data_IF_889152535443
#
_entry.id   IF_889152535443
#
_cell.length_a   1.000
_cell.length_b   1.000
_cell.length_c   1.000
_cell.angle_alpha   90.00
_cell.angle_beta   90.00
_cell.angle_gamma   90.00
#
_symmetry.space_group_name_H-M   'P 1'
#
loop_
_entity.id
_entity.type
_entity.pdbx_description
1 polymer ?
#
# COMPACT_ATOMS: atom_id res chain seq x y z
N UNK A 1 9.41 -6.80 -3.49
CA UNK A 1 8.22 -7.05 -3.84
C UNK A 1 6.99 -7.29 -2.36
N UNK A 2 5.80 -7.29 -3.57
CA UNK A 2 4.46 -7.25 -2.87
C UNK A 2 3.77 -8.64 -3.05
N UNK A 3 3.55 -9.23 -1.99
CA UNK A 3 3.21 -10.56 -2.35
C UNK A 3 1.59 -11.06 -2.14
N UNK A 4 0.82 -11.31 -2.14
CA UNK A 4 -0.85 -11.78 -1.46
C UNK A 4 -0.73 -13.01 -2.38
N UNK A 5 -1.46 -14.00 -1.35
CA UNK A 5 -2.01 -15.52 -1.14
C UNK A 5 -0.97 -16.41 -2.19
N UNK A 6 -0.30 -16.24 -1.86
CA UNK A 6 1.04 -17.06 -3.01
C UNK A 6 1.74 -16.15 -3.82
N UNK A 7 0.98 -15.52 -4.29
CA UNK A 7 1.36 -14.73 -5.64
C UNK A 7 1.83 -13.31 -5.50
N UNK A 8 2.98 -12.97 -6.75
CA UNK A 8 3.48 -11.29 -6.79
C UNK A 8 2.51 -10.76 -7.52
N UNK A 9 1.82 -9.30 -6.87
CA UNK A 9 0.58 -8.55 -7.29
C UNK A 9 1.59 -7.09 -7.47
N UNK A 10 2.83 -7.15 -7.38
CA UNK A 10 3.72 -5.88 -7.81
C UNK A 10 5.22 -5.78 -6.79
N UNK A 11 5.38 -4.38 -6.88
CA UNK A 11 7.01 -4.49 -6.44
C UNK A 11 6.69 -2.68 -6.03
N UNK A 12 7.88 -2.45 -5.28
CA UNK A 12 7.48 -0.69 -4.61
C UNK A 12 8.89 -0.46 -4.48
N UNK A 13 8.93 1.13 -4.84
CA UNK A 13 10.37 1.87 -4.86
C UNK A 13 10.39 3.28 -4.35
N UNK A 14 11.56 3.72 -4.32
CA UNK A 14 11.63 5.45 -3.53
C UNK A 14 10.57 6.12 -3.69
N UNK A 15 10.10 6.42 -2.73
CA UNK A 15 8.22 6.94 -2.07
C UNK A 15 7.42 6.59 -2.25
N UNK A 16 7.69 5.33 -2.38
CA UNK A 16 6.16 4.36 -2.13
C UNK A 16 6.26 4.14 -0.90
N UNK A 17 4.53 3.80 -0.48
CA UNK A 17 4.22 3.30 1.02
C UNK A 17 3.24 2.00 1.17
N UNK A 18 3.22 1.21 1.95
CA UNK A 18 2.18 0.30 2.02
C UNK A 18 1.94 0.00 4.04
N UNK A 19 0.92 -0.75 3.75
CA UNK A 19 0.35 -1.23 5.30
C UNK A 19 -0.60 -0.20 5.37
N UNK A 20 -1.67 1.02 4.21
CA UNK A 20 -2.37 1.81 4.57
C UNK A 20 -3.95 1.06 4.59
N UNK A 21 -4.04 -0.18 3.12
CA UNK A 21 -5.14 -0.71 3.18
C UNK A 21 -5.48 -1.18 4.94
N UNK A 22 -4.47 -1.73 5.49
CA UNK A 22 -5.22 -2.39 6.42
C UNK A 22 -5.78 -1.52 7.93
N UNK A 23 -4.94 -0.33 7.68
CA UNK A 23 -5.82 0.77 8.68
C UNK A 23 -6.83 1.30 7.94
N UNK A 24 -6.85 1.39 6.98
CA UNK A 24 -8.28 1.95 6.45
C UNK A 24 -9.28 1.23 6.60
N UNK A 25 -9.10 -0.26 6.13
CA UNK A 25 -10.33 -1.22 6.05
C UNK A 25 -10.63 -2.10 7.51
N UNK A 26 -9.37 -1.56 8.64
CA UNK A 26 -9.52 -2.63 9.79
C UNK A 26 -9.83 -3.44 9.32
N UNK A 27 -8.51 -4.24 8.77
CA UNK A 27 -8.67 -5.46 8.64
C UNK A 27 -7.19 -5.72 8.35
N UNK A 28 -6.76 -7.28 8.56
CA UNK A 28 -5.29 -8.05 8.56
C UNK A 28 -4.54 -7.56 7.64
N UNK A 29 -3.46 -7.76 7.66
CA UNK A 29 -2.57 -7.53 6.59
C UNK A 29 -3.33 -8.25 5.28
N UNK A 30 -3.32 -7.77 4.70
CA UNK A 30 -3.56 -8.24 3.14
C UNK A 30 -2.86 -8.53 1.90
N UNK A 31 -1.34 -7.91 2.25
CA UNK A 31 -0.28 -8.55 1.84
C UNK A 31 1.13 -8.42 2.30
N UNK A 32 2.12 -9.03 1.82
CA UNK A 32 3.47 -9.28 2.57
C UNK A 32 4.32 -8.61 1.49
N UNK A 33 5.27 -7.03 2.05
CA UNK A 33 5.94 -6.90 1.32
C UNK A 33 7.09 -7.35 2.35
N UNK A 34 7.71 -7.50 0.81
CA UNK A 34 9.63 -8.29 1.47
C UNK A 34 10.53 -7.25 0.56
N UNK A 35 11.66 -6.69 1.23
CA UNK A 35 12.86 -5.93 1.03
C UNK A 35 13.94 -6.79 -0.07
N UNK A 36 14.28 -6.56 -1.06
CA UNK A 36 14.88 -7.22 -2.31
C UNK A 36 16.05 -6.92 -1.93
N UNK A 37 16.64 -5.53 -1.80
CA UNK A 37 17.95 -4.88 -1.03
C UNK A 37 17.67 -4.45 0.31
N UNK A 38 18.93 -3.90 0.36
CA UNK A 38 18.65 -3.08 1.48
C UNK A 38 18.30 -1.47 1.56
N UNK A 39 17.36 -1.72 2.61
CA UNK A 39 16.61 -0.46 2.68
C UNK A 39 16.30 0.51 3.70
N UNK A 40 15.64 1.72 3.81
CA UNK A 40 15.61 2.27 4.82
C UNK A 40 13.96 2.78 4.65
N UNK A 41 12.89 2.38 5.85
CA UNK A 41 11.49 2.75 5.82
C UNK A 41 11.14 3.65 7.13
N UNK A 42 10.90 4.85 7.09
CA UNK A 42 10.09 5.36 7.80
C UNK A 42 8.54 5.05 8.37
N UNK A 43 8.46 4.64 9.70
CA UNK A 43 7.70 3.78 10.34
C UNK A 43 6.43 5.16 11.11
N UNK A 44 5.27 4.66 10.95
CA UNK A 44 4.28 5.56 12.20
C UNK A 44 3.50 4.19 12.05
N UNK A 45 2.54 5.07 13.56
CA UNK A 45 1.83 4.10 14.35
C UNK A 45 0.40 4.37 13.56
N UNK A 46 -0.67 3.33 13.88
CA UNK A 46 -1.77 3.40 12.85
C UNK A 46 -2.73 4.75 14.03
N UNK A 47 -2.47 5.40 14.78
CA UNK A 47 -3.03 6.56 15.51
C UNK A 47 -2.18 8.07 14.81
N UNK A 48 -1.06 8.07 14.37
CA UNK A 48 -0.47 9.03 13.60
C UNK A 48 -0.89 9.29 12.07
N UNK A 49 -1.45 7.62 11.36
CA UNK A 49 -1.68 8.15 10.16
C UNK A 49 -2.92 8.29 10.18
N UNK A 50 -3.83 7.86 11.25
CA UNK A 50 -5.24 8.00 11.10
C UNK A 50 -5.43 9.74 11.46
N UNK A 51 -4.81 10.35 12.23
CA UNK A 51 -4.75 11.93 12.58
C UNK A 51 -3.84 12.27 11.17
N UNK A 52 -2.65 11.97 10.78
CA UNK A 52 -2.55 12.77 9.59
C UNK A 52 -3.43 12.74 8.52
N UNK A 53 -4.11 11.54 7.87
CA UNK A 53 -5.08 11.41 7.11
C UNK A 53 -6.37 12.50 7.20
N UNK A 54 -6.69 12.71 8.92
CA UNK A 54 -7.70 13.61 9.25
C UNK A 54 -7.38 15.00 9.47
N UNK A 55 -6.05 15.79 8.85
CA UNK A 55 -5.45 16.68 9.37
C UNK A 55 -5.24 17.03 7.82
N UNK A 56 -4.75 16.48 7.03
CA UNK A 56 -4.13 16.75 5.86
C UNK A 56 -4.40 16.47 4.38
N UNK A 57 -5.42 17.41 3.34
CA UNK A 57 -5.80 16.42 2.75
C UNK A 57 -5.08 16.11 1.09
N UNK A 58 -3.57 17.16 1.54
CA UNK A 58 -2.98 16.04 0.44
C UNK A 58 -2.01 14.91 0.52
N UNK A 59 -1.56 14.43 1.99
CA UNK A 59 -1.57 13.01 1.79
C UNK A 59 -2.43 12.44 1.56
N UNK A 60 -3.83 12.63 1.98
CA UNK A 60 -5.15 11.47 1.76
C UNK A 60 -5.51 11.39 0.33
N UNK A 61 -5.16 12.41 -0.30
CA UNK A 61 -5.04 12.32 -1.43
C UNK A 61 -4.11 11.37 -2.78
N UNK A 62 -2.88 11.91 -1.83
CA UNK A 62 -1.67 10.87 -2.36
C UNK A 62 -2.26 9.25 -1.93
N UNK A 63 -2.81 9.01 -0.87
CA UNK A 63 -2.62 7.97 -0.72
C UNK A 63 -4.03 7.06 -1.18
N UNK A 64 -5.19 7.58 -1.71
CA UNK A 64 -6.19 7.65 -2.49
C UNK A 64 -5.90 7.11 -4.06
N UNK A 65 -5.02 8.16 -4.57
CA UNK A 65 -4.15 7.90 -6.08
C UNK A 65 -3.73 6.62 -6.06
N UNK A 66 -3.27 6.02 -4.72
CA UNK A 66 -1.79 5.02 -5.03
C UNK A 66 -2.60 3.90 -4.86
N UNK A 67 -4.19 3.99 -3.60
CA UNK A 67 -5.06 3.01 -3.79
C UNK A 67 -5.76 2.55 -4.71
N UNK A 68 -6.37 3.37 -6.14
CA UNK A 68 -7.00 3.53 -6.94
C UNK A 68 -5.64 3.14 -8.13
N UNK A 69 -4.76 3.36 -8.23
CA UNK A 69 -3.51 2.57 -9.28
C UNK A 69 -3.34 1.14 -9.04
N UNK A 70 -3.54 0.81 -7.60
CA UNK A 70 -3.26 -0.62 -7.48
C UNK A 70 -4.52 -1.56 -7.73
N UNK A 71 -5.76 -0.73 -7.75
CA UNK A 71 -6.88 -1.68 -8.39
C UNK A 71 -7.06 -1.82 -10.14
N UNK A 72 -6.62 -0.57 -10.73
CA UNK A 72 -6.51 -0.71 -11.93
C UNK A 72 -5.58 -1.62 -12.64
N UNK A 73 -4.27 -2.07 -12.05
CA UNK A 73 -3.27 -2.70 -12.29
C UNK A 73 -3.54 -4.11 -11.95
N UNK A 74 -4.89 -4.18 -11.33
CA UNK A 74 -5.34 -5.53 -10.56
C UNK A 74 -6.42 -6.26 -11.45
N UNK A 75 -7.03 -5.27 -11.73
CA UNK A 75 -8.20 -5.79 -13.29
C UNK A 75 -7.61 -6.42 -14.37
N UNK A 76 -6.21 -5.60 -14.74
CA UNK A 76 -5.22 -5.99 -15.64
C UNK A 76 -5.03 -7.71 -15.46
N UNK A 77 -4.49 -7.87 -13.98
CA UNK A 77 -4.17 -9.59 -13.70
C UNK A 77 -5.46 -10.08 -13.95
N UNK A 78 -6.64 -9.91 -14.09
CA UNK A 78 -7.73 -11.03 -13.96
C UNK A 78 -8.52 -11.48 -15.42
N UNK A 79 -7.47 -10.38 -16.38
CA UNK A 79 -8.00 -9.89 -17.88
C UNK A 79 -6.83 -10.93 -18.74
N UNK A 80 -5.66 -11.53 -17.94
CA UNK A 80 -4.55 -12.12 -18.50
C UNK A 80 -4.95 -13.45 -19.09
N UNK A 81 -5.43 -14.36 -20.48
CA UNK A 81 -5.64 -15.24 -20.86
C UNK A 81 -4.97 -16.27 -19.48
#
# INVERSE_FOLDING_TARGET
KVCARGREIGELGPGDHFGEVALILETPRTATVTAETELRCYAMTSWEFRRLAETNVAITWKVLETLARRLVHRGELEDSP
#
